data_IF_962851322552
#
_entry.id   IF_962851322552
#
_cell.length_a   1.000
_cell.length_b   1.000
_cell.length_c   1.000
_cell.angle_alpha   90.00
_cell.angle_beta   90.00
_cell.angle_gamma   90.00
#
_symmetry.space_group_name_H-M   'P 1'
#
loop_
_entity.id
_entity.type
_entity.pdbx_description
1 polymer ?
#
# COMPACT_ATOMS: atom_id res chain seq x y z
N UNK A 1 -8.71 -10.75 -3.69
CA UNK A 1 -7.55 -11.66 -4.78
C UNK A 1 -6.40 -10.55 -4.85
N UNK A 2 -5.57 -11.28 -4.18
CA UNK A 2 -4.25 -10.34 -4.46
C UNK A 2 -3.91 -9.59 -5.66
N UNK A 3 -3.10 -8.17 -5.78
CA UNK A 3 -3.33 -7.62 -7.39
C UNK A 3 -1.55 -8.23 -7.82
N UNK A 4 -1.84 -8.13 -9.25
CA UNK A 4 -0.18 -8.65 -10.04
C UNK A 4 1.19 -7.55 -9.33
N UNK A 5 2.25 -8.23 -9.31
CA UNK A 5 3.17 -7.52 -8.59
C UNK A 5 3.37 -6.36 -9.44
N UNK A 6 3.45 -6.42 -10.68
CA UNK A 6 3.49 -5.21 -11.77
C UNK A 6 2.69 -4.44 -11.07
N UNK A 7 1.75 -4.63 -10.86
CA UNK A 7 0.69 -3.33 -10.45
C UNK A 7 1.91 -2.13 -9.56
N UNK A 8 2.14 -2.77 -8.47
CA UNK A 8 3.15 -2.26 -7.51
C UNK A 8 3.71 -1.50 -8.43
N UNK A 9 4.59 -2.30 -8.58
CA UNK A 9 5.87 -1.64 -9.19
C UNK A 9 5.51 -0.23 -10.18
N UNK A 10 4.23 -0.54 -10.83
CA UNK A 10 3.81 0.69 -12.09
C UNK A 10 3.11 2.04 -10.92
N UNK A 11 2.87 1.57 -9.55
CA UNK A 11 2.74 2.79 -8.44
C UNK A 11 3.70 3.13 -7.93
N UNK A 12 4.71 2.82 -8.09
CA UNK A 12 6.02 3.33 -7.43
C UNK A 12 6.81 3.74 -8.42
N UNK A 13 6.86 3.73 -9.51
CA UNK A 13 7.39 4.13 -11.10
C UNK A 13 6.60 5.84 -10.98
N UNK A 14 5.36 5.43 -11.14
CA UNK A 14 4.38 6.98 -10.96
C UNK A 14 4.72 8.06 -9.92
N UNK A 15 4.91 7.43 -8.52
CA UNK A 15 5.27 7.94 -7.37
C UNK A 15 6.83 8.74 -7.70
N UNK A 16 7.78 8.18 -8.31
CA UNK A 16 8.81 8.69 -8.52
C UNK A 16 8.75 9.64 -9.62
N UNK A 17 8.15 9.49 -10.94
CA UNK A 17 7.74 10.34 -12.07
C UNK A 17 7.18 11.97 -11.34
N UNK A 18 6.40 11.49 -10.64
CA UNK A 18 5.64 12.83 -9.86
C UNK A 18 6.18 13.70 -9.45
N UNK A 19 7.56 12.66 -8.73
CA UNK A 19 8.54 14.21 -7.53
C UNK A 19 9.60 14.41 -8.78
N UNK A 20 9.99 13.43 -9.63
CA UNK A 20 11.05 13.97 -10.38
C UNK A 20 10.60 15.02 -11.31
N UNK A 21 9.33 14.54 -12.23
CA UNK A 21 9.25 15.28 -13.32
C UNK A 21 8.54 16.43 -13.01
N UNK A 22 7.38 16.41 -12.20
CA UNK A 22 6.46 17.63 -11.91
C UNK A 22 6.35 18.16 -10.33
N UNK A 23 7.76 17.72 -9.82
CA UNK A 23 8.12 18.30 -8.70
C UNK A 23 6.57 17.90 -7.38
N UNK A 24 5.92 16.86 -8.25
CA UNK A 24 4.67 16.77 -6.95
C UNK A 24 5.26 15.83 -5.52
N UNK A 25 4.80 15.89 -4.75
CA UNK A 25 5.19 14.67 -3.60
C UNK A 25 3.72 13.91 -3.42
N UNK A 26 4.64 12.81 -3.11
CA UNK A 26 3.54 11.43 -2.49
C UNK A 26 3.83 10.88 -1.31
N UNK A 27 2.81 10.03 -1.05
CA UNK A 27 2.82 9.15 0.63
C UNK A 27 2.36 7.66 -0.25
N UNK A 28 3.43 6.91 -0.23
CA UNK A 28 2.59 5.24 0.17
C UNK A 28 2.93 4.85 1.44
N UNK A 29 1.27 4.51 1.44
CA UNK A 29 1.04 3.76 3.04
C UNK A 29 0.86 2.44 2.81
N UNK A 30 1.38 1.66 4.00
CA UNK A 30 1.25 0.84 4.25
C UNK A 30 0.32 0.28 4.96
N UNK A 31 -0.79 -0.75 4.94
CA UNK A 31 -1.74 -0.80 6.03
C UNK A 31 -1.07 -2.71 6.17
N UNK A 32 -1.21 -3.05 7.49
CA UNK A 32 -1.71 -3.95 7.68
C UNK A 32 -2.86 -4.73 8.69
N UNK A 33 -3.96 -5.25 8.70
CA UNK A 33 -4.94 -6.02 9.37
C UNK A 33 -4.48 -7.42 10.43
N UNK A 34 -4.85 -7.69 11.20
CA UNK A 34 -4.84 -8.80 12.18
C UNK A 34 -5.21 -9.58 10.96
N UNK A 35 -4.84 -11.13 11.11
CA UNK A 35 -5.20 -12.29 10.60
C UNK A 35 -6.23 -12.82 10.52
N UNK A 36 -7.04 -13.03 9.76
CA UNK A 36 -8.17 -13.13 9.54
C UNK A 36 -9.28 -12.45 9.72
N UNK A 37 -9.27 -10.91 9.62
CA UNK A 37 -10.14 -9.86 9.77
C UNK A 37 -10.50 -10.14 8.49
N UNK A 38 -11.77 -9.92 8.74
CA UNK A 38 -13.10 -10.08 7.07
C UNK A 38 -13.36 -9.13 6.83
N UNK A 39 -13.26 -7.77 7.98
CA UNK A 39 -13.76 -6.44 7.68
C UNK A 39 -12.38 -5.91 6.73
N UNK A 40 -11.41 -5.98 6.82
CA UNK A 40 -9.99 -5.35 6.24
C UNK A 40 -10.68 -5.49 4.63
N UNK A 41 -10.33 -6.17 3.96
CA UNK A 41 -11.12 -6.18 2.67
C UNK A 41 -11.95 -4.94 2.00
N UNK A 42 -13.00 -5.29 2.58
CA UNK A 42 -14.53 -4.54 2.99
C UNK A 42 -14.15 -2.84 2.90
N UNK A 43 -13.22 -2.83 4.03
CA UNK A 43 -12.60 -1.51 3.85
C UNK A 43 -11.48 -1.14 3.03
N UNK A 44 -10.62 -1.94 2.25
CA UNK A 44 -9.73 -1.61 1.47
C UNK A 44 -10.71 -1.34 -0.04
N UNK A 45 -11.69 -2.11 -0.02
CA UNK A 45 -12.78 -1.85 -1.52
C UNK A 45 -13.44 -0.32 -0.83
N UNK A 46 -13.43 0.15 0.31
CA UNK A 46 -14.22 1.53 0.34
C UNK A 46 -13.41 2.62 0.21
N UNK A 47 -12.13 2.27 0.96
CA UNK A 47 -10.93 3.12 0.34
C UNK A 47 -10.73 3.27 -1.14
N UNK A 48 -10.36 2.26 -1.81
CA UNK A 48 -10.61 2.18 -3.39
C UNK A 48 -11.59 3.10 -4.50
N UNK A 49 -12.70 3.25 -3.67
CA UNK A 49 -13.83 3.98 -4.08
C UNK A 49 -13.95 5.36 -3.91
N UNK A 50 -13.39 5.87 -2.50
CA UNK A 50 -12.85 6.76 -2.08
C UNK A 50 -11.27 7.92 -2.49
N UNK A 51 -10.87 7.07 -3.24
CA UNK A 51 -9.70 7.75 -3.64
C UNK A 51 -9.69 7.82 -4.99
N UNK A 52 -8.65 9.68 -5.43
CA UNK A 52 -8.67 10.08 -6.69
C UNK A 52 -8.31 9.02 -7.82
N UNK A 53 -8.99 9.89 -9.05
CA UNK A 53 -8.07 8.69 -10.04
C UNK A 53 -6.17 8.58 -10.20
N UNK A 54 -5.78 9.65 -9.81
CA UNK A 54 -4.14 9.54 -9.71
C UNK A 54 -3.68 8.63 -7.80
N UNK A 55 -4.57 8.20 -6.91
CA UNK A 55 -4.57 7.61 -6.23
C UNK A 55 -4.78 5.96 -6.75
N UNK A 56 -3.80 5.31 -5.84
CA UNK A 56 -4.02 4.18 -6.38
C UNK A 56 -3.86 2.77 -5.14
N UNK A 57 -4.26 1.59 -5.54
CA UNK A 57 -4.49 0.45 -4.13
C UNK A 57 -3.66 -0.78 -4.84
N UNK A 58 -2.66 -1.31 -3.69
CA UNK A 58 -2.20 -2.82 -4.37
C UNK A 58 -2.19 -3.37 -3.18
N UNK A 59 -3.08 -4.48 -3.76
CA UNK A 59 -3.28 -5.74 -2.36
C UNK A 59 -2.30 -6.88 -2.65
N UNK A 60 -1.34 -6.54 -1.39
CA UNK A 60 -0.78 -7.82 -1.74
C UNK A 60 -1.05 -9.13 -0.82
N UNK A 61 -1.95 -8.68 0.03
CA UNK A 61 -2.57 -10.32 0.82
C UNK A 61 -3.80 -9.83 1.22
N UNK A 62 -4.55 -10.87 1.71
CA UNK A 62 -5.87 -10.62 2.67
C UNK A 62 -5.89 -9.42 3.85
N UNK A 63 -4.19 -9.15 4.03
CA UNK A 63 -4.41 -8.80 5.84
C UNK A 63 -3.15 -7.54 5.25
N UNK A 64 -2.47 -7.85 4.12
CA UNK A 64 -1.07 -6.26 3.79
C UNK A 64 -2.13 -5.87 2.45
N UNK A 65 -2.34 -4.32 2.33
CA UNK A 65 -2.54 -3.38 1.30
C UNK A 65 -1.37 -2.29 1.44
N UNK A 66 -1.09 -2.09 -0.04
CA UNK A 66 0.14 -0.98 -0.27
C UNK A 66 -1.25 0.51 -0.88
N UNK A 67 -1.13 1.91 -0.59
CA UNK A 67 -1.61 2.99 -0.88
C UNK A 67 -1.09 3.70 -1.34
N UNK A 68 -1.02 4.03 -2.83
CA UNK A 68 -0.47 5.26 -3.09
C UNK A 68 -1.02 6.56 -3.07
N UNK A 69 -1.02 7.96 -2.35
CA UNK A 69 -1.54 9.14 -2.64
C UNK A 69 -0.81 10.35 -3.02
N UNK A 70 -0.83 10.49 -3.97
CA UNK A 70 -0.67 11.37 -5.39
C UNK A 70 -0.61 12.56 -4.23
N UNK A 71 0.13 13.69 -5.10
CA UNK A 71 -0.05 15.84 -4.29
C UNK A 71 -0.42 15.27 -2.66
N UNK A 72 0.06 14.36 -1.77
CA UNK A 72 -0.21 15.04 -0.89
C UNK A 72 1.32 14.54 0.18
N UNK A 73 1.19 15.27 1.66
CA UNK A 73 2.61 15.51 2.04
C UNK A 73 1.84 14.06 3.26
N UNK A 74 2.88 13.91 4.14
CA UNK A 74 2.47 12.54 5.27
C UNK A 74 1.38 13.01 6.08
N UNK A 75 1.21 14.37 6.07
CA UNK A 75 -0.32 14.96 7.68
C UNK A 75 -1.05 14.73 6.41
N UNK A 76 -1.60 15.45 5.31
CA UNK A 76 -2.56 14.89 4.58
C UNK A 76 -2.99 13.88 4.53
N UNK A 77 -2.08 12.55 3.92
CA UNK A 77 -2.50 11.23 3.99
C UNK A 77 -2.74 10.59 5.19
N UNK A 78 -2.78 10.96 6.65
CA UNK A 78 -2.96 10.49 7.36
C UNK A 78 -4.50 10.92 7.78
N UNK A 79 -4.29 12.39 7.17
CA UNK A 79 -6.19 13.01 7.72
C UNK A 79 -6.96 12.02 6.45
N UNK A 80 -6.37 12.38 5.28
CA UNK A 80 -7.45 11.43 3.98
C UNK A 80 -7.97 10.08 5.06
N UNK A 81 -7.23 9.12 5.28
CA UNK A 81 -7.03 7.79 5.68
C UNK A 81 -7.82 7.83 7.45
N UNK A 82 -7.83 8.77 8.09
CA UNK A 82 -8.59 8.96 9.26
C UNK A 82 -9.96 9.15 8.90
N UNK A 83 -10.30 10.11 7.82
CA UNK A 83 -11.59 10.73 7.31
C UNK A 83 -12.24 9.38 6.56
N UNK A 84 -11.74 8.43 5.67
CA UNK A 84 -11.89 7.67 4.75
C UNK A 84 -12.49 6.41 5.93
N UNK A 85 -11.77 6.19 7.15
CA UNK A 85 -11.81 5.06 8.06
C UNK A 85 -13.49 5.78 8.51
N UNK A 86 -13.54 7.03 9.29
CA UNK A 86 -14.58 7.80 9.83
C UNK A 86 -15.63 7.77 8.95
N UNK A 87 -15.87 8.05 7.58
CA UNK A 87 -17.06 7.23 6.85
C UNK A 87 -17.40 6.07 6.96
N UNK A 88 -16.46 4.87 6.62
CA UNK A 88 -16.35 3.42 6.67
C UNK A 88 -17.32 3.37 7.66
N UNK A 89 -16.67 3.62 9.05
CA UNK A 89 -17.17 3.41 10.71
C UNK A 89 -18.63 3.69 10.79
N UNK A 90 -19.15 4.24 10.31
CA UNK A 90 -20.36 5.42 10.24
C UNK A 90 -21.64 5.13 8.92
N UNK A 91 -20.91 4.26 7.89
CA UNK A 91 -21.87 3.97 7.21
C UNK A 91 -22.30 2.25 7.16
N UNK A 92 -20.78 1.56 7.69
CA UNK A 92 -20.98 0.05 8.17
C UNK A 92 -20.67 -0.12 10.16
N UNK A 93 -22.11 0.45 11.23
CA UNK A 93 -21.58 0.39 11.99
C UNK A 93 -21.36 -0.53 13.09
N UNK A 94 -21.52 -1.68 12.44
CA UNK A 94 -20.89 -3.28 12.53
C UNK A 94 -20.10 -3.38 12.40
N UNK A 95 -19.09 -3.01 11.62
CA UNK A 95 -17.82 -2.54 11.50
C UNK A 95 -16.48 -1.76 12.17
N UNK A 96 -17.54 -1.18 13.34
CA UNK A 96 -17.07 -0.09 14.22
C UNK A 96 -15.42 -0.53 15.02
N UNK A 97 -14.89 -1.86 14.80
CA UNK A 97 -13.99 -2.06 15.71
C UNK A 97 -12.57 -2.81 14.63
N UNK A 98 -12.65 -2.26 13.44
CA UNK A 98 -11.72 -2.23 12.70
C UNK A 98 -10.64 -2.05 12.72
N UNK A 99 -9.35 -2.35 13.15
CA UNK A 99 -7.94 -2.24 13.68
C UNK A 99 -7.27 -2.98 12.53
N UNK A 100 -6.49 -2.13 12.29
CA UNK A 100 -5.08 -1.88 11.44
C UNK A 100 -3.62 -1.03 11.73
N UNK A 101 -2.80 -1.61 11.44
CA UNK A 101 -1.46 -0.81 11.34
C UNK A 101 -1.38 -0.12 10.11
N UNK A 102 -0.67 0.99 10.33
CA UNK A 102 -0.23 2.49 8.95
C UNK A 102 1.46 2.42 8.99
N UNK A 103 1.59 2.34 8.22
CA UNK A 103 3.05 3.04 8.17
C UNK A 103 2.98 3.81 6.56
N UNK A 104 3.80 5.13 6.71
CA UNK A 104 4.13 5.73 5.58
C UNK A 104 5.30 6.32 5.29
N UNK A 105 5.42 6.16 3.92
CA UNK A 105 6.88 6.62 2.95
C UNK A 105 6.28 8.33 2.57
N UNK A 106 7.29 9.10 2.79
CA UNK A 106 6.58 10.47 2.05
C UNK A 106 8.06 10.43 0.77
N UNK A 107 7.36 10.45 -0.02
CA UNK A 107 8.61 10.52 -1.24
C UNK A 107 8.13 12.35 -1.95
N UNK A 108 9.23 12.73 -1.96
CA UNK A 108 9.34 14.35 -1.65
C UNK A 108 10.13 14.51 -3.43
N UNK A 109 10.07 15.64 -3.82
CA UNK A 109 10.86 15.97 -5.16
C UNK A 109 12.34 15.82 -4.90
N UNK A 110 12.77 15.59 -5.88
CA UNK A 110 14.39 15.61 -6.17
C UNK A 110 14.91 13.85 -5.12
N UNK A 111 13.88 13.38 -4.61
CA UNK A 111 14.71 11.87 -3.70
C UNK A 111 15.40 10.74 -4.82
N UNK A 112 15.16 10.63 -6.13
CA UNK A 112 15.53 10.33 -6.78
C UNK A 112 14.63 9.10 -7.55
N UNK A 113 15.00 8.33 -8.49
CA UNK A 113 13.87 7.24 -8.88
C UNK A 113 14.28 6.24 -7.33
N UNK A 114 12.87 5.76 -7.18
CA UNK A 114 12.47 4.76 -6.14
C UNK A 114 12.19 3.34 -6.25
N UNK A 115 12.66 2.36 -6.03
CA UNK A 115 12.30 1.08 -6.29
C UNK A 115 11.06 0.68 -5.32
N UNK A 116 10.55 -0.44 -5.83
CA UNK A 116 9.85 -1.65 -4.83
C UNK A 116 10.46 -2.02 -3.73
N UNK A 117 11.82 -2.34 -3.91
CA UNK A 117 12.87 -2.62 -2.89
C UNK A 117 13.17 -1.75 -1.65
N UNK A 118 13.07 -0.18 -1.77
CA UNK A 118 13.21 0.75 -0.88
C UNK A 118 11.96 1.04 -0.45
N UNK A 119 11.14 0.18 -0.87
CA UNK A 119 9.49 1.17 -0.56
C UNK A 119 9.10 0.14 0.89
N UNK A 120 8.67 -0.70 0.41
CA UNK A 120 8.10 -2.07 0.85
C UNK A 120 8.77 -2.42 2.33
N UNK A 121 10.17 -2.64 2.13
CA UNK A 121 10.63 -2.76 3.86
C UNK A 121 10.56 -1.73 4.73
N UNK A 122 10.43 -0.36 4.15
CA UNK A 122 10.11 0.82 5.20
C UNK A 122 8.61 0.45 5.20
N UNK A 123 7.76 0.17 4.25
CA UNK A 123 6.39 -0.14 4.97
C UNK A 123 5.62 -1.07 5.64
N UNK A 124 6.50 -2.08 5.70
CA UNK A 124 6.31 -3.35 6.32
C UNK A 124 7.66 -4.22 7.71
N UNK A 125 8.51 -3.45 7.52
CA UNK A 125 9.48 -3.73 8.18
C UNK A 125 10.35 -5.45 6.83
N UNK A 126 11.32 -5.03 7.70
CA UNK A 126 12.33 -6.48 6.97
C UNK A 126 12.15 -7.93 6.75
N UNK A 127 10.46 -7.77 6.96
CA UNK A 127 9.81 -9.41 6.87
C UNK A 127 10.07 -9.75 5.13
N UNK A 128 10.65 -11.05 4.87
CA UNK A 128 10.96 -11.01 3.68
C UNK A 128 9.39 -11.21 2.94
N UNK A 129 8.67 -10.77 1.90
CA UNK A 129 8.08 -11.22 1.16
C UNK A 129 8.02 -13.02 1.00
N UNK A 130 7.34 -13.80 1.74
CA UNK A 130 7.03 -14.85 1.17
C UNK A 130 6.70 -15.10 -0.47
N UNK A 131 7.46 -15.28 -0.82
CA UNK A 131 7.13 -15.40 -2.38
C UNK A 131 7.88 -15.39 -3.49
N UNK A 132 9.04 -15.85 -2.94
CA UNK A 132 10.03 -17.06 -3.78
C UNK A 132 10.24 -18.52 -3.15
N UNK A 133 8.98 -18.96 -3.46
CA UNK A 133 9.59 -20.35 -3.74
C UNK A 133 10.36 -20.94 -5.01
N UNK A 134 11.71 -20.93 -4.51
CA UNK A 134 12.98 -21.11 -5.67
C UNK A 134 12.50 -22.64 -6.30
N UNK A 135 12.16 -22.67 -7.48
CA UNK A 135 12.47 -23.82 -7.82
C UNK A 135 14.24 -24.36 -8.16
N UNK A 136 14.79 -24.75 -7.00
CA UNK A 136 15.82 -25.62 -7.53
C UNK A 136 15.43 -27.39 -7.30
N UNK A 137 15.22 -27.61 -8.22
CA UNK A 137 15.31 -28.85 -8.56
C UNK A 137 17.35 -29.23 -8.75
N UNK A 138 17.50 -29.45 -7.35
CA UNK A 138 18.59 -30.04 -7.35
C UNK A 138 18.33 -31.53 -8.08
N UNK A 139 18.35 -31.93 -9.33
CA UNK A 139 18.82 -33.22 -9.55
C UNK A 139 20.39 -33.73 -9.55
N UNK A 140 19.84 -34.36 -8.58
CA UNK A 140 21.30 -35.59 -8.25
C UNK A 140 21.11 -36.42 -8.72
N UNK A 141 21.81 -36.92 -9.44
CA UNK A 141 21.45 -38.78 -9.97
C UNK A 141 22.69 -39.24 -9.78
N UNK A 142 22.65 -39.85 -9.03
CA UNK A 142 23.89 -41.05 -8.38
C UNK A 142 24.48 -41.90 -9.62
#
# INVERSE_FOLDING_TARGET
MSDDPRKLRSLVERASLLALQHEVPSVMVGLIAPRGDRRFPDFVDFVESALRVEDGVFRMTRERTVLHLADVDRTTAEETLARVLGRFQDEFPTSAELTYESYFVEILPGRGELTVKDVLPQLFGAEPIAGDDAGADGETVH
#
